data_IF_009826778302
#
_entry.id   IF_009826778302
#
_cell.length_a   1.000
_cell.length_b   1.000
_cell.length_c   1.000
_cell.angle_alpha   90.00
_cell.angle_beta   90.00
_cell.angle_gamma   90.00
#
_symmetry.space_group_name_H-M   'P 1'
#
loop_
_entity.id
_entity.type
_entity.pdbx_description
1 polymer ?
#
# COMPACT_ATOMS: atom_id res chain seq x y z
N UNK A 1 21.08 1.97 1.72
CA UNK A 1 19.28 2.09 1.56
C UNK A 1 18.72 3.32 2.05
N UNK A 2 17.53 3.41 1.20
CA UNK A 2 16.72 4.63 0.90
C UNK A 2 15.32 3.92 1.94
N UNK A 3 14.74 4.82 2.96
CA UNK A 3 13.59 5.17 3.06
C UNK A 3 12.27 5.91 2.90
N UNK A 4 11.43 5.20 2.59
CA UNK A 4 10.10 6.25 2.23
C UNK A 4 9.34 6.19 3.24
N UNK A 5 9.11 7.04 4.09
CA UNK A 5 8.06 6.81 5.10
C UNK A 5 6.93 7.92 4.70
N UNK A 6 5.72 7.24 4.35
CA UNK A 6 4.30 8.32 4.25
C UNK A 6 3.48 7.98 5.35
N UNK A 7 3.46 8.96 5.95
CA UNK A 7 2.34 9.12 7.25
C UNK A 7 0.74 8.82 6.56
N UNK A 8 0.18 7.97 7.38
CA UNK A 8 -1.74 7.57 6.72
C UNK A 8 -1.99 8.81 7.03
N UNK A 9 -2.57 10.29 7.40
CA UNK A 9 -2.72 11.68 7.61
C UNK A 9 -3.16 12.01 5.90
N UNK A 10 -1.83 12.10 5.66
CA UNK A 10 -1.23 12.33 4.14
C UNK A 10 -2.26 12.16 3.23
N UNK A 11 -2.13 10.88 2.95
CA UNK A 11 -3.11 9.88 2.19
C UNK A 11 -4.73 10.30 3.29
N UNK A 12 -5.29 10.24 3.85
CA UNK A 12 -6.53 10.67 4.84
C UNK A 12 -6.84 11.93 3.50
N UNK A 13 -6.30 12.93 3.83
CA UNK A 13 -6.06 14.73 2.91
C UNK A 13 -6.26 14.45 1.26
N UNK A 14 -5.81 13.49 0.95
CA UNK A 14 -5.94 13.33 -0.37
C UNK A 14 -7.27 12.11 -0.74
N UNK A 15 -7.10 11.48 -0.13
CA UNK A 15 -8.63 10.41 0.16
C UNK A 15 -10.13 10.62 0.20
N UNK A 16 -9.79 12.54 1.29
CA UNK A 16 -11.22 12.77 1.43
C UNK A 16 -12.36 12.91 0.28
N UNK A 17 -11.66 13.05 -0.42
CA UNK A 17 -12.59 13.41 -1.80
C UNK A 17 -12.80 12.58 -3.04
N UNK A 18 -13.78 11.63 -3.58
CA UNK A 18 -13.18 10.65 -3.99
C UNK A 18 -13.29 11.01 -5.36
N UNK A 19 -14.16 12.14 -6.01
CA UNK A 19 -13.82 13.10 -7.58
C UNK A 19 -12.00 13.70 -7.72
N UNK A 20 -11.17 14.09 -6.65
CA UNK A 20 -9.68 14.42 -6.23
C UNK A 20 -9.26 12.80 -6.37
N UNK A 21 -9.20 12.04 -5.70
CA UNK A 21 -8.64 10.99 -5.40
C UNK A 21 -8.47 10.06 -6.67
N UNK A 22 -9.49 10.25 -7.23
CA UNK A 22 -9.97 9.54 -8.58
C UNK A 22 -8.75 10.07 -9.98
N UNK A 23 -8.68 11.12 -9.68
CA UNK A 23 -8.00 12.22 -10.52
C UNK A 23 -6.80 12.03 -10.25
N UNK A 24 -6.48 12.09 -8.90
CA UNK A 24 -4.85 11.54 -9.15
C UNK A 24 -4.34 10.89 -8.55
N UNK A 25 -4.99 9.81 -8.69
CA UNK A 25 -4.33 8.15 -8.79
C UNK A 25 -3.95 8.03 -10.60
N UNK A 26 -5.34 8.33 -11.48
CA UNK A 26 -4.90 8.58 -13.03
C UNK A 26 -3.77 8.58 -13.36
N UNK A 27 -3.53 10.37 -12.68
CA UNK A 27 -2.11 11.29 -13.22
C UNK A 27 -0.95 10.54 -12.79
N UNK A 28 -1.06 9.93 -11.63
CA UNK A 28 -0.02 8.75 -11.05
C UNK A 28 0.22 7.76 -11.49
N UNK A 29 -0.54 6.64 -12.17
CA UNK A 29 -0.58 5.69 -12.95
C UNK A 29 -0.16 6.16 -14.36
N UNK A 30 -0.61 7.27 -14.94
CA UNK A 30 -0.07 7.52 -16.06
C UNK A 30 1.76 7.66 -16.36
N UNK A 31 2.25 8.76 -15.03
CA UNK A 31 3.44 8.90 -14.71
C UNK A 31 4.12 8.09 -14.90
N UNK A 32 3.78 6.82 -13.85
CA UNK A 32 4.55 5.61 -13.42
C UNK A 32 4.28 4.85 -15.37
N UNK A 33 3.28 4.71 -15.72
CA UNK A 33 3.72 3.91 -17.00
C UNK A 33 4.51 4.71 -18.02
N UNK A 34 5.06 6.40 -18.16
CA UNK A 34 5.98 6.59 -18.93
C UNK A 34 7.10 7.08 -18.20
N UNK A 35 7.43 5.96 -16.88
CA UNK A 35 9.08 6.31 -16.07
C UNK A 35 9.39 5.00 -16.18
N UNK A 36 8.15 3.94 -15.99
CA UNK A 36 8.95 2.70 -15.62
C UNK A 36 8.39 1.84 -16.97
N UNK A 37 8.49 0.64 -16.75
CA UNK A 37 8.56 -0.91 -17.58
C UNK A 37 7.78 -1.90 -17.08
N UNK A 38 7.96 -1.74 -15.57
CA UNK A 38 7.24 -2.64 -14.85
C UNK A 38 5.85 -2.55 -14.87
N UNK A 39 5.37 -3.91 -14.61
CA UNK A 39 3.47 -3.74 -14.44
C UNK A 39 2.90 -3.48 -12.95
N UNK A 40 1.80 -2.97 -12.95
CA UNK A 40 1.44 -2.46 -11.54
C UNK A 40 1.38 -3.92 -11.12
N UNK A 41 1.68 -3.73 -9.20
CA UNK A 41 1.50 -4.97 -9.03
C UNK A 41 0.62 -5.53 -8.00
N UNK A 42 0.18 -6.10 -8.27
CA UNK A 42 -1.63 -6.74 -8.12
C UNK A 42 -2.27 -5.79 -6.16
N UNK A 43 -0.93 -6.39 -5.49
CA UNK A 43 -1.46 -5.68 -4.12
C UNK A 43 -1.27 -4.65 -4.40
N UNK A 44 -1.14 -3.81 -5.20
CA UNK A 44 -1.55 -1.93 -5.15
C UNK A 44 -3.24 -2.04 -5.36
N UNK A 45 -3.43 -1.97 -4.11
CA UNK A 45 -4.71 -1.64 -4.02
C UNK A 45 -5.46 -0.38 -3.64
N UNK A 46 -6.63 0.16 -3.58
CA UNK A 46 -6.91 1.42 -3.17
C UNK A 46 -7.03 1.37 -1.58
N UNK A 47 -6.56 2.42 -1.43
CA UNK A 47 -6.43 2.90 0.46
C UNK A 47 -7.75 3.07 0.82
N UNK A 48 -8.09 2.42 2.20
CA UNK A 48 -9.36 1.93 2.42
C UNK A 48 -10.19 1.16 2.13
N UNK A 49 -10.05 0.38 1.30
CA UNK A 49 -11.07 -1.02 0.60
C UNK A 49 -10.43 -1.82 1.75
N UNK A 50 -12.19 -2.57 1.72
CA UNK A 50 -11.85 -3.21 2.83
C UNK A 50 -10.94 -5.14 2.89
N UNK A 51 -10.90 -4.91 1.45
CA UNK A 51 -9.90 -6.30 1.07
C UNK A 51 -8.68 -5.81 0.90
N UNK A 52 -7.94 -4.33 1.11
CA UNK A 52 -6.68 -3.97 1.20
C UNK A 52 -6.11 -4.47 2.57
N UNK A 53 -4.65 -5.13 2.44
CA UNK A 53 -4.37 -5.50 3.98
C UNK A 53 -2.70 -5.23 3.41
N UNK A 54 -2.90 -3.28 3.95
CA UNK A 54 -1.52 -2.75 3.60
C UNK A 54 -0.31 -3.49 4.05
N UNK A 55 -0.16 -4.46 4.66
CA UNK A 55 1.06 -5.06 5.56
C UNK A 55 1.55 -5.97 3.72
N UNK A 56 0.87 -6.57 3.01
CA UNK A 56 1.12 -7.12 1.81
C UNK A 56 1.48 -5.59 0.89
N UNK A 57 1.77 -4.60 0.95
CA UNK A 57 2.25 -3.64 0.23
C UNK A 57 3.15 -2.82 0.88
N UNK A 58 3.78 -2.99 1.94
CA UNK A 58 4.90 -2.47 2.80
C UNK A 58 6.67 -2.90 1.94
N UNK A 59 6.48 -3.78 1.44
CA UNK A 59 7.25 -4.33 -0.03
C UNK A 59 7.16 -5.32 -0.79
N UNK A 60 7.18 -4.43 -2.28
CA UNK A 60 6.50 -5.17 -3.09
C UNK A 60 7.54 -5.84 -3.81
N UNK A 61 8.07 -7.39 -4.22
CA UNK A 61 8.87 -8.05 -4.66
C UNK A 61 9.22 -8.37 -6.23
N UNK A 62 9.94 -8.16 -6.59
CA UNK A 62 10.28 -8.04 -7.92
C UNK A 62 9.53 -9.62 -8.76
N UNK A 63 9.51 -10.48 -8.20
CA UNK A 63 8.82 -11.89 -8.31
C UNK A 63 7.18 -11.85 -8.52
N UNK A 64 6.39 -10.46 -8.18
CA UNK A 64 4.93 -10.47 -7.98
C UNK A 64 4.70 -11.54 -6.92
N UNK A 65 5.38 -12.16 -5.93
CA UNK A 65 4.80 -12.90 -5.04
C UNK A 65 4.18 -12.00 -3.72
N UNK A 66 2.87 -12.68 -3.59
CA UNK A 66 2.28 -11.96 -2.00
C UNK A 66 2.49 -12.71 -0.68
N UNK A 67 3.06 -12.48 0.05
CA UNK A 67 3.21 -12.89 1.20
C UNK A 67 1.86 -13.44 1.89
N UNK A 68 2.02 -14.89 2.08
CA UNK A 68 0.55 -15.77 2.92
C UNK A 68 0.58 -14.85 4.19
N UNK A 69 1.33 -14.69 5.02
CA UNK A 69 0.58 -14.11 6.28
C UNK A 69 1.66 -12.99 6.72
N UNK A 70 0.72 -12.33 7.52
CA UNK A 70 1.46 -10.95 8.01
C UNK A 70 2.46 -11.32 9.00
N UNK A 71 3.64 -9.58 8.67
CA UNK A 71 4.79 -10.28 9.46
C UNK A 71 4.33 -9.77 10.97
N UNK A 72 3.53 -8.72 11.36
CA UNK A 72 3.77 -8.46 12.55
C UNK A 72 2.42 -9.71 13.40
N UNK A 73 2.04 -10.72 12.74
CA UNK A 73 1.16 -11.17 13.36
C UNK A 73 1.54 -11.82 14.73
N UNK A 74 2.98 -12.05 14.92
CA UNK A 74 3.90 -12.76 16.19
C UNK A 74 3.84 -11.96 17.56
N UNK A 75 4.14 -10.49 17.04
CA UNK A 75 3.76 -9.01 17.79
C UNK A 75 2.40 -9.11 18.08
N UNK A 76 1.67 -8.79 17.57
CA UNK A 76 0.56 -8.94 17.83
C UNK A 76 -0.07 -9.76 18.99
N UNK A 77 0.20 -11.20 18.63
CA UNK A 77 -0.26 -12.32 19.56
C UNK A 77 0.66 -11.92 21.03
N UNK A 78 1.39 -11.94 21.15
CA UNK A 78 2.49 -11.18 22.33
C UNK A 78 1.79 -10.08 22.93
N UNK A 79 1.62 -8.86 21.89
CA UNK A 79 0.79 -8.03 23.05
C UNK A 79 -0.16 -8.43 23.40
N UNK A 80 -1.55 -9.11 22.99
CA UNK A 80 -2.96 -9.31 23.45
C UNK A 80 -2.68 -10.92 24.47
N UNK A 81 -1.59 -11.87 24.73
CA UNK A 81 -1.31 -12.60 25.84
C UNK A 81 -1.47 -11.95 27.23
N UNK A 82 -0.22 -10.22 26.74
CA UNK A 82 0.21 -9.99 28.44
C UNK A 82 -0.91 -8.55 28.77
N UNK A 83 -1.69 -8.72 27.61
CA UNK A 83 -2.34 -7.44 28.18
C UNK A 83 -3.51 -8.29 29.13
#
# INVERSE_FOLDING_TARGET
MMLALTPRWVLQGIMSSEKRSRKLKNLIRQRLAAYDKAPIHPSLKDYGQKDNYEWQQYFLRDDETIPSKCPFSRIIKYLHKNK
#
